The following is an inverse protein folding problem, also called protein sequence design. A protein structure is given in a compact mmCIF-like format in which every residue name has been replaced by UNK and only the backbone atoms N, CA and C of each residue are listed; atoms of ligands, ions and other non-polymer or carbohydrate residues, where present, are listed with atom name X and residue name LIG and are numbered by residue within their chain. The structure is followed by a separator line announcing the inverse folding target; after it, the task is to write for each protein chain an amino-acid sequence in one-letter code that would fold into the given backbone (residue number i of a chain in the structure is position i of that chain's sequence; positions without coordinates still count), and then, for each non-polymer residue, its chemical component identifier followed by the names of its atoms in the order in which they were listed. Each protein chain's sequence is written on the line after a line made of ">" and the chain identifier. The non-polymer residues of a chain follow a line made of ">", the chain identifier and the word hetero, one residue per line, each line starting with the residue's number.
data_IF_603191714120
#
_entry.id   IF_603191714120
#
_cell.length_a   1.000
_cell.length_b   1.000
_cell.length_c   1.000
_cell.angle_alpha   90.00
_cell.angle_beta   90.00
_cell.angle_gamma   90.00
#
_symmetry.space_group_name_H-M   'P 1'
#
loop_
_entity.id
_entity.type
_entity.pdbx_description
1 polymer ?
#
# COMPACT_ATOMS: atom_id res chain seq x y z
N UNK A 1 19.22 3.47 -0.08
CA UNK A 1 18.10 3.83 0.77
C UNK A 1 17.52 4.95 1.00
N UNK A 2 18.41 6.09 1.55
CA UNK A 2 17.72 7.21 1.67
C UNK A 2 17.24 8.02 0.27
N UNK A 3 18.21 8.21 -1.02
CA UNK A 3 17.04 8.35 -2.26
C UNK A 3 15.84 7.89 -2.57
N UNK A 4 15.62 6.84 -2.06
CA UNK A 4 14.63 6.22 -2.19
C UNK A 4 13.37 6.73 -1.16
N UNK A 5 13.62 7.19 -0.26
CA UNK A 5 12.82 7.80 0.87
C UNK A 5 12.21 9.02 0.51
N UNK A 6 13.38 9.68 0.10
CA UNK A 6 12.99 11.08 -0.93
C UNK A 6 12.47 11.05 -2.03
N UNK A 7 12.13 9.89 -3.08
CA UNK A 7 11.70 9.97 -4.26
C UNK A 7 10.23 9.77 -3.71
N UNK A 8 10.04 8.80 -2.73
CA UNK A 8 8.78 8.01 -2.64
C UNK A 8 7.81 9.23 -1.24
N UNK A 9 8.84 10.29 -0.27
CA UNK A 9 7.57 11.06 -0.03
C UNK A 9 7.15 12.19 -0.76
N UNK A 10 7.95 12.07 -2.31
CA UNK A 10 7.78 13.24 -2.94
C UNK A 10 6.68 12.90 -3.86
N UNK A 11 6.70 11.42 -4.16
CA UNK A 11 5.35 10.76 -5.06
C UNK A 11 4.12 10.95 -4.06
N UNK A 12 4.31 10.56 -3.12
CA UNK A 12 3.05 10.76 -1.90
C UNK A 12 2.85 11.41 -1.98
N UNK A 13 3.56 13.25 -1.42
CA UNK A 13 2.85 13.95 -1.27
C UNK A 13 2.24 14.45 -2.67
N UNK A 14 2.86 14.66 -3.31
CA UNK A 14 2.03 14.85 -5.10
C UNK A 14 0.75 14.29 -5.03
N UNK A 15 0.46 12.99 -4.67
CA UNK A 15 -0.30 11.78 -5.11
C UNK A 15 -1.59 12.18 -3.97
N UNK A 16 -1.23 12.66 -2.70
CA UNK A 16 -2.16 12.65 -2.01
C UNK A 16 -2.99 14.24 -1.80
N UNK A 17 -2.03 15.17 -2.97
CA UNK A 17 -2.14 16.36 -2.67
C UNK A 17 -2.47 17.41 -1.46
N UNK A 18 -1.06 16.86 -0.53
CA UNK A 18 -0.95 17.24 0.95
C UNK A 18 0.17 17.20 1.22
N UNK A 19 1.16 17.60 2.02
CA UNK A 19 2.45 17.89 2.68
C UNK A 19 2.59 16.51 3.37
N UNK A 20 3.50 15.57 2.97
CA UNK A 20 4.06 14.52 4.02
C UNK A 20 5.29 14.67 4.33
N UNK A 21 5.33 14.47 5.90
CA UNK A 21 6.73 14.38 6.56
C UNK A 21 7.73 13.15 6.43
N UNK A 22 8.36 13.00 6.49
CA UNK A 22 9.83 12.33 6.24
C UNK A 22 9.58 11.21 7.94
N UNK A 23 9.39 12.00 8.71
CA UNK A 23 8.19 11.20 9.96
C UNK A 23 7.22 10.62 9.10
N UNK A 24 6.33 10.95 9.36
CA UNK A 24 4.77 10.32 8.88
C UNK A 24 4.95 9.39 7.79
N UNK A 25 5.84 9.28 6.68
CA UNK A 25 6.57 8.29 5.90
C UNK A 25 6.98 7.33 6.15
N UNK A 26 7.89 7.35 7.44
CA UNK A 26 8.72 6.58 8.11
C UNK A 26 8.10 5.41 9.01
N UNK A 27 7.13 6.03 9.84
CA UNK A 27 5.91 5.63 10.85
C UNK A 27 5.00 5.19 10.24
N UNK A 28 4.22 5.34 8.70
CA UNK A 28 3.37 5.17 8.78
C UNK A 28 3.39 3.84 6.94
N UNK A 29 4.05 4.40 6.23
CA UNK A 29 4.48 4.09 5.42
C UNK A 29 5.08 2.81 5.32
N UNK A 30 5.64 3.15 6.04
CA UNK A 30 7.34 1.42 6.68
C UNK A 30 6.47 0.36 6.82
N UNK A 31 5.05 0.49 8.11
CA UNK A 31 4.25 -0.97 7.96
C UNK A 31 3.01 -1.12 7.06
N UNK A 32 2.94 0.08 6.36
CA UNK A 32 1.75 -0.48 5.28
C UNK A 32 2.67 -0.94 3.84
N UNK A 33 4.25 -0.90 3.84
CA UNK A 33 4.62 -1.64 2.82
C UNK A 33 4.83 -3.24 3.40
N UNK A 34 4.99 -3.52 4.38
CA UNK A 34 5.20 -5.02 5.20
C UNK A 34 3.71 -5.42 5.23
N UNK A 35 2.84 -4.81 5.83
CA UNK A 35 1.19 -5.36 5.70
C UNK A 35 0.76 -5.44 3.89
N UNK A 36 1.24 -5.25 3.14
CA UNK A 36 1.15 -5.40 1.99
C UNK A 36 1.50 -6.47 1.42
N UNK A 37 2.88 -6.36 1.42
CA UNK A 37 4.15 -7.58 1.30
C UNK A 37 3.28 -8.72 1.55
N UNK A 38 2.95 -8.73 2.63
CA UNK A 38 2.17 -9.75 3.51
C UNK A 38 1.01 -10.01 2.92
N UNK A 39 -0.10 -9.50 2.30
CA UNK A 39 -1.14 -9.78 1.34
C UNK A 39 -0.97 -10.01 0.58
N UNK A 40 -0.32 -9.39 -0.44
CA UNK A 40 0.39 -9.95 -1.71
C UNK A 40 1.25 -11.03 -1.53
N UNK A 41 1.94 -11.76 -0.93
CA UNK A 41 2.49 -12.98 -0.36
C UNK A 41 1.13 -14.14 -0.77
N UNK A 42 0.13 -13.62 0.71
CA UNK A 42 -1.06 -14.50 1.12
C UNK A 42 -1.54 -14.57 -0.49
N UNK A 43 -2.19 -13.75 -1.39
CA UNK A 43 -2.71 -13.86 -2.22
C UNK A 43 -1.86 -14.55 -3.74
N UNK A 44 -0.61 -14.55 -3.71
CA UNK A 44 0.28 -15.87 -4.38
C UNK A 44 0.07 -17.66 -3.46
N UNK A 45 0.19 -17.45 -2.60
CA UNK A 45 0.12 -18.59 -1.73
C UNK A 45 -0.88 -19.40 -2.49
N UNK A 46 -2.16 -18.69 -1.62
CA UNK A 46 -3.74 -19.59 -2.07
C UNK A 46 -3.76 -18.93 -3.47
N UNK A 47 -3.32 -19.01 -4.94
CA UNK A 47 -3.12 -18.53 -6.15
C UNK A 47 -4.60 -18.02 -6.57
N UNK A 48 -5.09 -16.88 -6.19
CA UNK A 48 -6.17 -16.02 -5.96
C UNK A 48 -6.11 -15.75 -7.32
N UNK A 49 -7.37 -15.65 -7.97
CA UNK A 49 -7.95 -15.99 -9.50
C UNK A 49 -8.15 -14.14 -9.70
N UNK A 50 -8.63 -13.93 -11.17
CA UNK A 50 -8.64 -12.75 -11.07
C UNK A 50 -10.45 -12.29 -10.80
N UNK A 51 -11.35 -13.01 -10.69
CA UNK A 51 -12.78 -13.24 -10.35
C UNK A 51 -12.88 -12.99 -9.07
N UNK A 52 -11.83 -14.30 -8.61
CA UNK A 52 -12.06 -13.90 -6.84
C UNK A 52 -11.35 -12.89 -6.55
N UNK A 53 -10.29 -12.03 -6.55
CA UNK A 53 -9.69 -10.81 -6.60
C UNK A 53 -10.99 -10.00 -7.00
N UNK A 54 -12.10 -9.58 -7.85
CA UNK A 54 -12.95 -8.75 -7.72
C UNK A 54 -13.76 -8.87 -7.03
N UNK A 55 -14.11 -10.03 -6.60
CA UNK A 55 -15.12 -10.47 -5.64
C UNK A 55 -14.98 -9.58 -4.34
N UNK A 56 -13.37 -9.88 -4.02
CA UNK A 56 -12.57 -9.04 -2.64
C UNK A 56 -12.43 -7.83 -2.57
N UNK A 57 -12.32 -7.13 -3.95
CA UNK A 57 -12.68 -5.57 -3.71
C UNK A 57 -13.84 -5.16 -3.83
N UNK A 58 -14.80 -5.60 -4.35
CA UNK A 58 -16.14 -5.61 -3.94
C UNK A 58 -17.09 -4.96 -2.42
N UNK A 59 -16.11 -6.74 -1.84
CA UNK A 59 -16.74 -6.86 -0.86
C UNK A 59 -15.89 -5.63 0.43
N UNK A 60 -14.58 -5.76 -0.05
CA UNK A 60 -13.94 -4.77 1.13
C UNK A 60 -14.34 -3.22 0.61
N UNK A 61 -14.63 -2.77 -0.67
CA UNK A 61 -15.57 -1.63 -0.86
C UNK A 61 -16.96 -1.20 -0.25
N UNK A 62 -17.70 -2.52 0.00
CA UNK A 62 -19.23 -2.32 0.75
C UNK A 62 -18.75 -2.63 2.34
N UNK A 63 -17.41 -2.71 2.67
CA UNK A 63 -17.46 -3.54 4.45
C UNK A 63 -16.63 -2.53 4.84
N UNK A 64 -17.54 -0.76 4.54
CA UNK A 64 -16.95 0.57 5.61
C UNK A 64 -16.38 0.18 6.76
#
# INVERSE_FOLDING_TARGET
>A
VANNMCTLQACLTNMMGRSITMEQLRQDVGPMVEKITYVTLMFRRVKLRMEEYVCLKVITMLSQ
#
